data_IF_844954118919
#
_entry.id   IF_844954118919
#
_cell.length_a   1.000
_cell.length_b   1.000
_cell.length_c   1.000
_cell.angle_alpha   90.00
_cell.angle_beta   90.00
_cell.angle_gamma   90.00
#
_symmetry.space_group_name_H-M   'P 1'
#
loop_
_entity.id
_entity.type
_entity.pdbx_description
1 polymer ?
#
# COMPACT_ATOMS: atom_id res chain seq x y z
N UNK A 1 10.67 9.77 10.53
CA UNK A 1 11.46 9.09 9.19
C UNK A 1 10.86 8.50 8.41
N UNK A 2 10.85 8.85 7.20
CA UNK A 2 9.92 8.09 5.90
C UNK A 2 10.53 7.54 5.04
N UNK A 3 9.73 6.48 4.34
CA UNK A 3 9.61 6.01 2.87
C UNK A 3 9.08 7.15 1.99
N UNK A 4 9.67 7.29 0.54
CA UNK A 4 8.91 7.70 -0.22
C UNK A 4 9.38 7.40 -1.98
N UNK A 5 8.11 6.52 -2.22
CA UNK A 5 8.65 6.12 -3.54
C UNK A 5 7.03 6.03 -4.17
N UNK A 6 7.77 6.24 -5.67
CA UNK A 6 6.58 6.60 -7.04
C UNK A 6 6.56 5.76 -8.02
N UNK A 7 5.96 5.95 -9.17
CA UNK A 7 5.84 5.30 -10.25
C UNK A 7 4.80 6.27 -11.44
N UNK A 8 5.32 6.11 -12.63
CA UNK A 8 4.18 6.10 -13.74
C UNK A 8 3.45 4.93 -13.81
N UNK A 9 2.29 4.87 -13.92
CA UNK A 9 1.88 3.60 -14.46
C UNK A 9 1.03 3.87 -15.98
N UNK A 10 0.90 3.32 -17.17
CA UNK A 10 0.42 3.35 -18.30
C UNK A 10 -1.26 2.93 -18.49
N UNK A 11 -1.80 3.04 -17.43
CA UNK A 11 -3.44 3.21 -17.28
C UNK A 11 -3.58 4.15 -16.70
N UNK A 12 -5.00 4.49 -16.77
CA UNK A 12 -5.98 5.86 -16.20
C UNK A 12 -5.78 5.66 -14.62
N UNK A 13 -5.91 6.99 -13.38
CA UNK A 13 -6.19 6.89 -12.33
C UNK A 13 -7.05 6.22 -12.27
N UNK A 14 -8.63 5.89 -12.57
CA UNK A 14 -9.56 5.44 -12.02
C UNK A 14 -9.36 4.06 -12.20
N UNK A 15 -8.68 3.37 -13.16
CA UNK A 15 -8.37 1.47 -13.15
C UNK A 15 -7.21 1.48 -11.86
N UNK A 16 -6.28 2.30 -11.95
CA UNK A 16 -5.28 2.04 -10.74
C UNK A 16 -6.16 2.13 -9.46
N UNK A 17 -6.98 3.11 -9.19
CA UNK A 17 -7.29 3.37 -8.03
C UNK A 17 -8.23 2.26 -8.08
N UNK A 18 -9.21 1.74 -8.23
CA UNK A 18 -10.22 0.89 -8.22
C UNK A 18 -9.48 -0.64 -7.95
N UNK A 19 -8.21 -0.67 -7.83
CA UNK A 19 -7.17 -1.92 -7.69
C UNK A 19 -6.90 -1.70 -6.24
N UNK A 20 -6.16 -0.06 -6.10
CA UNK A 20 -5.51 0.01 -4.53
C UNK A 20 -6.53 0.47 -3.60
N UNK A 21 -7.90 0.63 -4.14
CA UNK A 21 -9.27 1.09 -2.78
C UNK A 21 -9.66 -0.43 -2.34
N UNK A 22 -9.48 -1.52 -2.86
CA UNK A 22 -9.96 -2.61 -2.22
C UNK A 22 -8.60 -3.58 -1.54
N UNK A 23 -9.01 -2.20 0.22
CA UNK A 23 -7.85 -3.13 1.00
C UNK A 23 -7.38 -4.60 1.07
N UNK A 24 -8.64 -5.01 1.04
CA UNK A 24 -8.42 -6.60 0.90
C UNK A 24 -7.50 -7.45 -0.26
N UNK A 25 -7.83 -6.62 -1.65
CA UNK A 25 -7.77 -7.55 -2.46
C UNK A 25 -5.93 -7.17 -3.29
N UNK A 26 -5.36 -6.74 -2.09
CA UNK A 26 -3.67 -6.88 -2.29
C UNK A 26 -2.98 -7.91 -3.12
N UNK A 27 -3.10 -9.25 -2.72
CA UNK A 27 -3.19 -10.91 -3.33
C UNK A 27 -3.40 -10.46 -4.72
N UNK A 28 -4.48 -9.78 -5.02
CA UNK A 28 -5.17 -10.16 -6.90
C UNK A 28 -3.74 -9.41 -7.92
N UNK A 29 -3.06 -8.69 -7.29
CA UNK A 29 -2.12 -7.58 -8.12
C UNK A 29 -0.91 -7.80 -8.24
N UNK A 30 -0.38 -8.04 -6.40
CA UNK A 30 0.86 -7.40 -6.01
C UNK A 30 1.42 -8.91 -5.71
N UNK A 31 1.52 -9.10 -6.92
CA UNK A 31 1.96 -11.50 -7.20
C UNK A 31 3.56 -10.87 -7.14
N UNK A 32 4.41 -12.35 -6.39
CA UNK A 32 5.91 -12.09 -5.80
C UNK A 32 5.88 -11.15 -4.32
N UNK A 33 5.34 -10.58 -4.23
CA UNK A 33 5.27 -9.63 -3.21
C UNK A 33 4.05 -10.03 -1.74
N UNK A 34 2.90 -9.80 -2.07
CA UNK A 34 1.64 -10.40 -1.39
C UNK A 34 1.06 -11.78 -2.05
N UNK A 35 1.91 -12.73 -1.37
CA UNK A 35 0.72 -13.99 -1.74
C UNK A 35 -0.48 -14.42 -0.91
N UNK A 36 -0.26 -13.84 0.14
CA UNK A 36 -1.67 -13.91 0.70
C UNK A 36 -1.76 -12.91 2.13
N UNK A 37 -3.24 -12.44 1.55
CA UNK A 37 -4.01 -10.92 1.70
C UNK A 37 -5.27 -11.50 3.03
N UNK A 38 -5.32 -12.05 4.46
CA UNK A 38 -6.13 -12.26 4.63
C UNK A 38 -6.96 -11.15 5.90
N UNK A 39 -8.54 -11.49 5.68
CA UNK A 39 -9.03 -10.24 6.63
C UNK A 39 -8.92 -10.87 7.57
N UNK A 40 -9.09 -9.66 9.02
CA UNK A 40 -9.32 -9.75 9.96
C UNK A 40 -10.30 -9.27 10.71
N UNK A 41 -11.37 -9.88 11.20
CA UNK A 41 -12.86 -9.28 11.51
C UNK A 41 -13.89 -9.31 10.45
N UNK A 42 -15.10 -8.79 10.58
CA UNK A 42 -16.22 -8.31 9.73
C UNK A 42 -16.73 -7.35 8.93
N UNK A 43 -15.31 -6.48 8.69
CA UNK A 43 -15.21 -5.24 8.26
C UNK A 43 -14.79 -5.72 6.40
N UNK A 44 -15.42 -4.51 5.87
CA UNK A 44 -15.28 -4.66 4.27
C UNK A 44 -14.27 -4.63 4.21
N UNK A 45 -14.02 -4.10 2.94
CA UNK A 45 -12.35 -4.15 2.83
C UNK A 45 -12.44 -2.40 2.27
N UNK A 46 -13.50 -1.98 2.60
CA UNK A 46 -13.05 -0.23 2.50
C UNK A 46 -14.10 0.38 3.49
N UNK A 47 -13.97 -0.07 4.14
CA UNK A 47 -14.76 0.00 5.75
C UNK A 47 -13.80 0.48 6.50
N UNK A 48 -13.51 2.26 7.49
CA UNK A 48 -12.85 2.17 7.84
C UNK A 48 -12.48 1.25 9.16
N UNK A 49 -11.52 1.26 9.75
CA UNK A 49 -11.04 0.17 10.51
C UNK A 49 -10.77 -1.62 10.34
N UNK A 50 -11.48 -1.67 8.71
CA UNK A 50 -11.12 -3.01 8.34
C UNK A 50 -9.49 -3.15 8.75
N UNK A 51 -9.43 -4.98 9.00
CA UNK A 51 -7.96 -5.48 9.24
C UNK A 51 -7.80 -6.39 8.54
N UNK A 52 -6.00 -6.59 8.22
CA UNK A 52 -5.28 -7.52 7.35
C UNK A 52 -4.28 -8.07 7.87
N UNK A 53 -4.07 -9.17 7.22
CA UNK A 53 -2.78 -9.84 7.55
C UNK A 53 -2.18 -10.31 6.24
N UNK A 54 -1.10 -9.63 6.43
CA UNK A 54 -0.23 -9.83 4.65
C UNK A 54 0.90 -10.49 4.75
N UNK A 55 0.68 -12.10 4.70
CA UNK A 55 1.88 -12.75 4.00
C UNK A 55 2.07 -13.51 5.34
N UNK A 56 1.00 -13.57 6.37
CA UNK A 56 0.97 -14.00 7.99
C UNK A 56 2.21 -13.13 8.60
N UNK A 57 2.63 -11.94 8.53
CA UNK A 57 3.14 -11.16 9.26
C UNK A 57 3.18 -9.78 9.40
N UNK A 58 2.78 -9.16 8.00
CA UNK A 58 2.24 -7.75 8.37
C UNK A 58 0.90 -7.58 8.86
N UNK A 59 0.30 -6.77 10.22
CA UNK A 59 -0.70 -6.73 10.44
C UNK A 59 -0.73 -5.33 10.24
N UNK A 60 -2.17 -4.96 9.34
CA UNK A 60 -2.20 -3.57 8.84
C UNK A 60 -3.29 -3.09 9.44
N UNK A 61 -4.19 -2.06 9.87
CA UNK A 61 -5.80 -1.78 9.73
C UNK A 61 -5.62 -0.29 8.70
N UNK A 62 -6.68 -0.43 8.09
CA UNK A 62 -7.17 0.98 7.76
C UNK A 62 -7.49 2.02 7.93
N UNK A 63 -7.11 3.23 7.73
CA UNK A 63 -7.25 4.22 8.37
C UNK A 63 -8.16 5.61 7.74
N UNK A 64 -8.19 5.28 6.42
CA UNK A 64 -8.86 6.44 6.01
C UNK A 64 -8.88 5.83 4.45
N UNK A 65 -9.95 6.34 3.46
CA UNK A 65 -10.11 6.03 2.12
C UNK A 65 -10.81 7.15 1.71
N UNK A 66 -10.14 7.80 0.34
CA UNK A 66 -10.61 9.09 0.18
C UNK A 66 -10.60 8.70 -1.68
N UNK A 67 -11.70 7.90 -1.79
CA UNK A 67 -12.10 8.14 -3.69
C UNK A 67 -12.09 9.08 -4.13
N UNK A 68 -12.83 10.28 -3.79
CA UNK A 68 -12.69 11.58 -4.20
C UNK A 68 -11.10 11.81 -5.01
N UNK A 69 -10.23 12.15 -3.90
CA UNK A 69 -8.63 12.30 -3.77
C UNK A 69 -7.82 11.11 -4.24
N UNK A 70 -8.16 9.91 -4.26
CA UNK A 70 -7.94 8.70 -5.10
C UNK A 70 -7.06 8.60 -3.56
N UNK A 71 -7.06 8.46 -2.18
CA UNK A 71 -5.83 8.22 -1.11
C UNK A 71 -6.59 7.10 -0.14
N UNK A 72 -5.44 6.95 -0.17
CA UNK A 72 -5.07 5.64 0.83
C UNK A 72 -4.78 5.38 2.22
N UNK A 73 -4.95 5.27 3.49
CA UNK A 73 -3.91 5.47 4.84
C UNK A 73 -4.24 4.38 5.19
N UNK A 74 -3.37 3.90 6.19
CA UNK A 74 -3.07 3.03 7.05
C UNK A 74 -1.73 2.34 7.81
N UNK A 75 -2.19 1.73 8.94
CA UNK A 75 -1.42 1.58 9.93
C UNK A 75 -0.94 0.49 9.70
N UNK A 76 0.72 -0.29 10.05
CA UNK A 76 1.51 -1.23 10.22
C UNK A 76 0.92 -1.43 11.90
N UNK A 77 0.13 -2.21 11.93
CA UNK A 77 0.07 -2.20 13.74
C UNK A 77 1.23 -3.50 14.68
N UNK A 78 1.67 -4.20 13.46
CA UNK A 78 2.60 -5.38 13.93
C UNK A 78 3.38 -6.13 12.67
N UNK A 79 4.55 -6.27 12.92
CA UNK A 79 5.20 -6.91 11.62
C UNK A 79 6.90 -7.34 11.71
N UNK A 80 7.51 -7.93 11.19
CA UNK A 80 8.51 -8.45 11.34
C UNK A 80 9.78 -7.59 11.48
N UNK A 81 10.74 -8.35 12.08
CA UNK A 81 12.03 -7.34 12.44
C UNK A 81 11.97 -5.89 12.58
N UNK A 82 12.34 -4.74 11.54
CA UNK A 82 12.57 -3.74 11.55
C UNK A 82 11.34 -2.91 11.65
N UNK A 83 9.80 -3.35 11.41
CA UNK A 83 8.69 -2.90 11.92
C UNK A 83 7.57 -3.72 12.64
N UNK A 84 8.49 -4.36 13.50
CA UNK A 84 7.81 -4.71 14.96
C UNK A 84 7.23 -3.74 15.73
N UNK A 85 6.43 -3.99 16.32
CA UNK A 85 5.28 -3.29 16.90
C UNK A 85 6.06 -2.57 18.03
N UNK A 86 7.10 -3.26 18.66
CA UNK A 86 8.10 -2.59 19.56
C UNK A 86 9.21 -1.63 19.29
N UNK A 87 9.45 -2.00 18.41
CA UNK A 87 10.46 -1.10 17.56
C UNK A 87 10.04 0.38 16.84
N UNK A 88 8.85 0.40 16.10
CA UNK A 88 7.78 1.22 15.88
C UNK A 88 6.69 1.86 16.05
N UNK A 89 6.44 3.10 16.31
CA UNK A 89 5.55 3.90 16.68
C UNK A 89 4.49 4.90 15.76
N UNK A 90 3.20 4.50 15.83
CA UNK A 90 2.39 5.21 14.82
C UNK A 90 3.01 5.32 13.02
N UNK A 91 3.73 3.98 12.88
CA UNK A 91 3.53 3.66 10.96
C UNK A 91 2.35 4.26 10.54
N UNK A 92 2.71 5.19 9.84
CA UNK A 92 1.43 5.34 8.66
C UNK A 92 2.06 4.80 7.34
N UNK A 93 1.40 4.41 6.93
CA UNK A 93 1.18 3.89 5.09
C UNK A 93 0.26 5.21 4.58
N UNK A 94 0.47 5.67 3.29
CA UNK A 94 -0.29 6.69 2.79
C UNK A 94 0.04 5.97 0.85
N UNK A 95 -1.36 5.49 0.06
CA UNK A 95 -0.55 5.99 -1.26
C UNK A 95 -1.79 6.74 -1.55
N UNK A 96 -1.51 7.18 -2.61
CA UNK A 96 -1.93 8.26 -3.84
C UNK A 96 -2.16 8.46 -4.72
N UNK A 97 -2.73 8.31 -5.92
CA UNK A 97 -3.30 8.08 -7.72
C UNK A 97 -3.55 9.49 -7.87
N UNK A 98 -2.25 9.86 -8.97
CA UNK A 98 -2.57 11.29 -10.15
C UNK A 98 -3.17 10.89 -10.92
N UNK A 99 -3.79 11.83 -11.49
CA UNK A 99 -4.15 11.57 -13.28
C UNK A 99 -3.09 12.19 -13.77
N UNK A 100 -2.28 11.81 -14.90
CA UNK A 100 -1.51 12.25 -15.67
C UNK A 100 -2.55 12.81 -17.14
N UNK A 101 -2.44 13.90 -16.83
CA UNK A 101 -3.73 14.10 -17.66
C UNK A 101 -3.14 14.28 -19.76
N UNK A 102 -1.91 14.65 -19.48
CA UNK A 102 -0.98 14.91 -21.29
C UNK A 102 -1.64 13.22 -21.86
N UNK A 103 -1.75 12.02 -21.19
CA UNK A 103 -1.86 10.92 -21.62
C UNK A 103 -2.53 9.88 -21.26
N UNK A 104 -3.39 10.42 -20.58
CA UNK A 104 -4.28 9.07 -19.53
C UNK A 104 -4.03 8.12 -19.12
N UNK A 105 -2.64 8.71 -18.24
CA UNK A 105 -2.10 7.75 -17.49
C UNK A 105 -2.13 7.66 -15.76
N UNK A 106 -1.09 7.58 -15.20
CA UNK A 106 -1.50 7.86 -13.97
C UNK A 106 -0.19 7.83 -12.94
N UNK A 107 0.37 9.29 -11.97
CA UNK A 107 1.24 9.11 -10.89
C UNK A 107 0.69 8.34 -10.02
N UNK A 108 1.55 7.52 -9.57
CA UNK A 108 1.25 6.50 -8.10
C UNK A 108 2.14 6.79 -7.38
N UNK A 109 1.73 7.42 -5.76
CA UNK A 109 2.91 7.72 -4.74
C UNK A 109 2.38 6.85 -3.51
N UNK A 110 3.43 6.19 -3.53
CA UNK A 110 3.44 5.45 -2.15
C UNK A 110 4.71 5.98 -0.51
N UNK A 111 3.71 6.54 0.23
CA UNK A 111 4.95 7.01 1.40
C UNK A 111 4.44 6.65 2.43
N UNK A 112 5.28 6.83 3.54
CA UNK A 112 5.80 6.41 5.22
C UNK A 112 5.78 7.44 5.69
N UNK A 113 5.42 7.37 7.21
CA UNK A 113 5.88 8.04 8.58
C UNK A 113 5.93 7.06 9.70
N UNK A 114 7.02 7.14 10.15
CA UNK A 114 7.24 7.08 11.65
C UNK A 114 7.86 7.13 12.46
N UNK A 115 7.56 7.13 13.97
CA UNK A 115 9.06 7.13 15.15
C UNK A 115 9.85 6.11 15.31
N UNK A 116 10.71 5.77 14.98
CA UNK A 116 11.58 4.93 15.75
C UNK A 116 12.86 5.27 16.16
N UNK A 117 13.47 4.46 17.04
CA UNK A 117 14.77 4.26 17.48
C UNK A 117 15.48 3.59 17.23
N UNK A 118 15.72 2.82 16.31
CA UNK A 118 16.42 1.46 15.80
C UNK A 118 16.98 1.69 14.45
N UNK A 119 16.00 2.83 13.87
CA UNK A 119 16.49 3.17 12.12
C UNK A 119 16.54 1.65 11.58
N UNK A 120 16.76 1.31 10.17
CA UNK A 120 16.80 -0.03 9.48
C UNK A 120 15.59 0.25 8.41
N UNK A 121 14.13 0.87 9.04
CA UNK A 121 12.81 0.74 8.73
C UNK A 121 12.68 1.19 7.39
N UNK A 122 13.59 2.25 7.05
CA UNK A 122 13.48 2.66 5.15
C UNK A 122 13.82 1.82 4.64
N UNK A 123 14.95 1.36 5.10
CA UNK A 123 15.79 0.37 4.28
C UNK A 123 15.30 -1.21 3.95
N UNK A 124 14.13 -1.86 5.06
CA UNK A 124 13.44 -2.72 4.48
C UNK A 124 12.24 -2.40 4.07
N UNK A 125 11.80 -1.12 4.08
CA UNK A 125 10.57 -0.80 3.88
C UNK A 125 10.09 -0.07 2.17
N UNK A 126 11.23 0.23 2.04
CA UNK A 126 11.46 0.58 0.53
C UNK A 126 11.85 -0.43 -0.88
N UNK A 127 12.18 -1.53 -1.12
CA UNK A 127 12.61 -2.39 -1.23
C UNK A 127 10.59 -3.07 -1.67
N UNK A 128 10.13 -3.41 -0.57
CA UNK A 128 8.64 -3.57 -0.65
C UNK A 128 7.81 -3.20 -1.43
N UNK A 129 8.64 -1.49 -1.08
CA UNK A 129 7.15 -0.65 -1.66
C UNK A 129 7.27 -0.67 -3.21
N UNK A 130 9.09 -0.57 -3.89
CA UNK A 130 9.86 -0.38 -5.12
C UNK A 130 8.43 -1.96 -5.99
N UNK A 131 8.98 -2.75 -4.99
CA UNK A 131 8.17 -4.03 -5.79
C UNK A 131 6.23 -4.15 -5.64
N UNK A 132 5.85 -3.89 -4.85
CA UNK A 132 4.33 -3.33 -5.02
C UNK A 132 3.96 -2.78 -5.99
N UNK A 133 5.03 -1.13 -6.14
CA UNK A 133 4.93 -0.49 -7.53
C UNK A 133 4.89 -1.03 -8.72
N UNK A 134 6.46 -1.90 -9.09
CA UNK A 134 6.59 -2.37 -9.74
C UNK A 134 5.13 -4.17 -10.10
N UNK A 135 4.93 -4.16 -9.35
CA UNK A 135 3.77 -5.59 -9.69
C UNK A 135 2.24 -4.96 -9.91
N UNK A 136 2.05 -3.56 -9.20
CA UNK A 136 0.62 -3.17 -9.84
C UNK A 136 0.55 -2.61 -10.88
N UNK A 137 2.06 -1.75 -11.95
CA UNK A 137 1.65 -1.32 -12.98
C UNK A 137 1.78 -3.04 -13.88
N UNK A 138 2.85 -3.91 -13.31
CA UNK A 138 2.90 -4.91 -14.25
C UNK A 138 1.01 -5.80 -14.74
N UNK A 139 0.79 -5.69 -13.79
CA UNK A 139 -0.81 -6.24 -13.37
C UNK A 139 -1.95 -5.52 -14.47
N UNK A 140 -1.56 -4.15 -14.39
CA UNK A 140 -2.44 -3.06 -15.32
C UNK A 140 -2.04 -3.05 -16.80
N UNK A 141 -0.66 -2.96 -17.05
CA UNK A 141 0.20 -2.73 -18.21
C UNK A 141 0.08 -4.24 -19.25
N UNK A 142 0.37 -5.21 -18.43
CA UNK A 142 -0.12 -6.98 -18.95
C UNK A 142 -1.74 -7.16 -19.45
N UNK A 143 -2.49 -6.12 -18.99
CA UNK A 143 -4.13 -6.68 -19.31
C UNK A 143 -3.85 -5.92 -20.88
N UNK A 144 -3.27 -5.44 -21.54
CA UNK A 144 -3.39 -4.99 -23.19
C UNK A 144 -3.10 -6.08 -23.99
#
# INVERSE_FOLDING_TARGET
MGCNNSIVINASAEQVWQKLRDFHGMASWAKGIIETCTPEGDFRSNEIGAKRILNGVFKETLLGLDDHNKVMLYSIDDGPDAVAKDKVQGYIGKVRVFPVTENNSSFVSWTSTWASDSGGVADFCNPIYRGLLNALKENLESTT
#
